data_IF_554166969991
#
_entry.id   IF_554166969991
#
_cell.length_a   1.000
_cell.length_b   1.000
_cell.length_c   1.000
_cell.angle_alpha   90.00
_cell.angle_beta   90.00
_cell.angle_gamma   90.00
#
_symmetry.space_group_name_H-M   'P 1'
#
loop_
_entity.id
_entity.type
_entity.pdbx_description
1 polymer ?
#
# COMPACT_ATOMS: atom_id res chain seq x y z
N UNK A 1 2.29 17.79 13.64
CA UNK A 1 3.87 18.34 13.19
C UNK A 1 4.02 16.67 12.25
N UNK A 2 4.90 15.38 13.24
CA UNK A 2 4.78 14.39 12.79
C UNK A 2 3.98 13.55 11.37
N UNK A 3 2.66 13.40 11.80
CA UNK A 3 2.05 12.82 10.62
C UNK A 3 2.59 13.70 9.39
N UNK A 4 2.64 14.69 9.43
CA UNK A 4 3.24 15.46 8.51
C UNK A 4 3.62 15.09 7.16
N UNK A 5 5.27 15.34 8.40
CA UNK A 5 6.19 14.54 8.12
C UNK A 5 6.43 13.44 7.54
N UNK A 6 5.72 12.31 8.11
CA UNK A 6 5.65 11.12 7.63
C UNK A 6 5.56 11.09 6.39
N UNK A 7 4.19 12.01 6.31
CA UNK A 7 2.99 12.02 4.60
C UNK A 7 4.37 12.76 3.90
N UNK A 8 5.07 13.85 4.07
CA UNK A 8 6.01 14.06 3.61
C UNK A 8 7.02 13.13 2.92
N UNK A 9 7.51 12.42 3.63
CA UNK A 9 8.23 11.03 3.06
C UNK A 9 7.66 10.17 2.43
N UNK A 10 6.47 9.70 2.69
CA UNK A 10 5.94 8.71 1.59
C UNK A 10 5.84 9.40 0.40
N UNK A 11 5.13 10.75 0.08
CA UNK A 11 5.09 11.69 -1.24
C UNK A 11 6.49 11.49 -1.76
N UNK A 12 7.55 11.73 -1.05
CA UNK A 12 9.00 11.50 -1.70
C UNK A 12 9.34 10.32 -1.82
N UNK A 13 9.03 9.17 -0.95
CA UNK A 13 9.29 8.03 -1.38
C UNK A 13 8.17 7.35 -2.63
N UNK A 14 7.42 7.84 -3.22
CA UNK A 14 6.52 7.60 -4.46
C UNK A 14 7.10 8.36 -5.59
N UNK A 15 8.01 9.44 -5.61
CA UNK A 15 8.59 9.61 -6.54
C UNK A 15 9.74 8.37 -7.02
N UNK A 16 10.31 7.73 -5.89
CA UNK A 16 11.31 7.24 -6.08
C UNK A 16 10.93 5.70 -6.27
N UNK A 17 9.95 5.09 -6.62
CA UNK A 17 9.08 4.16 -7.24
C UNK A 17 9.90 3.59 -8.73
N UNK A 18 10.40 2.45 -8.27
CA UNK A 18 11.63 2.55 -9.95
C UNK A 18 10.71 1.40 -10.60
N UNK A 19 10.22 1.40 -11.93
CA UNK A 19 10.00 0.98 -12.58
C UNK A 19 10.70 -0.46 -12.81
N UNK A 20 10.63 -2.01 -12.49
CA UNK A 20 11.31 -3.00 -12.79
C UNK A 20 11.55 -3.39 -14.37
N UNK A 21 10.63 -2.83 -15.10
CA UNK A 21 10.47 -3.23 -16.47
C UNK A 21 9.80 -4.43 -16.58
N UNK A 22 9.42 -5.04 -15.48
CA UNK A 22 8.49 -6.18 -15.58
C UNK A 22 7.02 -5.45 -15.34
N UNK A 23 6.28 -5.51 -16.82
CA UNK A 23 4.56 -5.05 -16.38
C UNK A 23 4.54 -4.50 -15.16
N UNK A 24 4.53 -3.24 -14.75
CA UNK A 24 3.92 -2.96 -13.78
C UNK A 24 4.40 -3.36 -12.66
N UNK A 25 5.45 -3.84 -12.41
CA UNK A 25 6.09 -3.81 -11.25
C UNK A 25 7.15 -2.95 -10.69
N UNK A 26 6.57 -1.81 -9.59
CA UNK A 26 7.18 -0.67 -9.55
C UNK A 26 7.28 -0.98 -7.71
N UNK A 27 9.05 -0.72 -7.72
CA UNK A 27 9.48 -0.85 -6.04
C UNK A 27 9.41 0.34 -5.52
N UNK A 28 8.12 0.52 -4.53
CA UNK A 28 8.19 1.96 -4.12
C UNK A 28 7.74 1.33 -2.63
N UNK A 29 8.84 2.20 -1.66
CA UNK A 29 8.47 1.87 -0.10
C UNK A 29 8.24 2.76 0.25
N UNK A 30 6.46 3.17 -0.35
CA UNK A 30 5.32 4.04 0.32
C UNK A 30 5.23 2.90 1.60
N UNK A 31 4.29 1.99 1.09
CA UNK A 31 4.01 0.91 2.19
C UNK A 31 4.53 1.12 3.29
N UNK A 32 5.58 1.50 3.78
CA UNK A 32 6.51 1.44 4.35
C UNK A 32 5.94 2.63 5.73
N UNK A 33 5.55 3.71 4.90
CA UNK A 33 5.45 4.93 5.43
C UNK A 33 4.30 4.88 5.89
N UNK A 34 3.11 4.38 4.99
CA UNK A 34 2.06 4.12 5.23
C UNK A 34 1.87 3.57 6.26
N UNK A 35 1.95 2.08 6.62
CA UNK A 35 1.90 1.48 7.65
C UNK A 35 2.32 1.93 8.90
N UNK A 36 3.63 2.50 8.33
CA UNK A 36 4.03 3.37 10.14
C UNK A 36 2.79 4.71 10.86
N UNK A 37 2.51 5.37 9.56
CA UNK A 37 1.39 6.27 10.15
C UNK A 37 0.07 5.24 10.92
N UNK A 38 0.04 4.12 10.12
CA UNK A 38 -1.58 3.57 10.40
C UNK A 38 -1.27 2.74 11.55
N UNK A 39 -0.03 2.24 11.67
CA UNK A 39 0.38 1.96 13.19
C UNK A 39 -0.01 3.06 14.77
N UNK A 40 0.40 4.44 14.37
CA UNK A 40 1.05 5.05 15.06
C UNK A 40 -0.41 6.35 15.27
N UNK A 41 -1.37 6.04 14.24
CA UNK A 41 -2.47 6.94 14.19
C UNK A 41 -3.78 6.29 14.09
N UNK A 42 -3.43 5.03 13.78
CA UNK A 42 -5.07 4.69 14.08
C UNK A 42 -5.80 3.86 12.48
N UNK A 43 -6.72 3.28 12.34
CA UNK A 43 -7.57 2.99 10.98
C UNK A 43 -7.94 3.60 10.43
N UNK A 44 -8.67 4.97 11.11
CA UNK A 44 -9.50 6.38 10.47
C UNK A 44 -8.24 7.09 9.70
N UNK A 45 -7.14 7.28 10.34
CA UNK A 45 -5.88 8.14 9.78
C UNK A 45 -5.40 7.67 8.97
N UNK A 46 -5.39 5.88 8.45
CA UNK A 46 -4.68 5.58 7.93
C UNK A 46 -5.56 5.43 6.43
N UNK A 47 -6.90 5.45 6.70
CA UNK A 47 -7.74 5.91 5.64
C UNK A 47 -8.02 7.42 4.87
N UNK A 48 -7.85 8.15 5.79
CA UNK A 48 -7.65 9.45 5.07
C UNK A 48 -6.27 9.76 4.55
N UNK A 49 -4.87 9.34 5.19
CA UNK A 49 -3.85 9.44 4.07
C UNK A 49 -3.62 8.60 2.75
N UNK A 50 -4.64 7.60 3.19
CA UNK A 50 -4.69 6.62 1.75
C UNK A 50 -5.09 7.97 0.61
N UNK A 51 -6.48 8.14 0.72
CA UNK A 51 -7.22 8.92 -0.10
C UNK A 51 -6.19 10.10 -0.39
N UNK A 52 -5.76 11.05 0.72
CA UNK A 52 -4.83 12.01 0.36
C UNK A 52 -3.28 11.85 -0.45
N UNK A 53 -3.09 10.91 -0.35
CA UNK A 53 -1.85 10.33 -0.72
C UNK A 53 -2.20 9.58 -2.50
N UNK A 54 -3.18 9.19 -2.59
CA UNK A 54 -3.33 8.93 -4.11
C UNK A 54 -3.70 9.99 -4.80
N UNK A 55 -4.64 10.90 -4.63
CA UNK A 55 -5.08 11.77 -4.90
C UNK A 55 -3.83 13.30 -5.39
N UNK A 56 -3.37 13.37 -4.23
CA UNK A 56 -2.39 14.67 -4.19
C UNK A 56 -0.98 13.59 -4.89
N UNK A 57 -0.75 12.51 -4.95
CA UNK A 57 0.32 11.83 -5.57
C UNK A 57 -0.24 11.88 -7.11
N UNK A 58 -1.27 11.83 -7.78
CA UNK A 58 -1.87 12.34 -8.84
C UNK A 58 -1.59 13.17 -9.56
N UNK A 59 -1.83 14.44 -8.83
CA UNK A 59 -1.68 15.59 -8.96
C UNK A 59 -0.39 16.56 -9.24
N UNK A 60 0.35 15.80 -8.35
CA UNK A 60 1.92 16.06 -8.11
C UNK A 60 2.70 15.67 -8.99
N UNK A 61 2.60 14.23 -9.34
CA UNK A 61 3.55 13.34 -9.68
C UNK A 61 2.17 12.75 -10.93
N UNK A 62 2.10 13.52 -12.41
CA UNK A 62 1.02 13.13 -13.82
C UNK A 62 2.29 12.36 -14.36
N UNK A 63 1.32 10.52 -14.10
CA UNK A 63 2.27 9.81 -14.77
C UNK A 63 1.36 9.27 -16.05
N UNK A 64 0.82 10.69 -16.72
CA UNK A 64 0.32 10.63 -18.13
C UNK A 64 -0.86 9.77 -18.14
N UNK A 65 -1.57 9.53 -16.99
CA UNK A 65 -2.74 8.33 -16.83
C UNK A 65 -3.94 9.28 -16.56
N UNK A 66 -4.67 9.05 -17.02
CA UNK A 66 -6.59 9.63 -16.63
C UNK A 66 -6.39 9.34 -14.93
N UNK A 67 -6.64 10.37 -13.91
CA UNK A 67 -7.28 9.90 -12.14
C UNK A 67 -8.51 9.02 -12.95
N UNK A 68 -8.09 7.56 -11.86
CA UNK A 68 -9.01 6.53 -11.34
C UNK A 68 -9.47 6.44 -10.67
N UNK A 69 -10.86 6.94 -9.71
CA UNK A 69 -11.09 6.97 -8.68
C UNK A 69 -11.25 5.67 -7.83
N UNK A 70 -11.10 4.41 -8.57
CA UNK A 70 -11.26 2.89 -8.05
C UNK A 70 -10.02 2.86 -7.06
N UNK A 71 -8.57 3.80 -7.65
CA UNK A 71 -7.34 3.57 -7.19
C UNK A 71 -7.63 3.76 -5.36
N UNK A 72 -8.24 5.22 -5.82
CA UNK A 72 -8.40 6.37 -4.16
C UNK A 72 -8.70 5.26 -3.84
N UNK A 73 -10.13 4.54 -3.83
CA UNK A 73 -10.61 3.86 -2.79
C UNK A 73 -10.04 2.88 -2.44
N UNK A 74 -8.84 2.06 -3.19
CA UNK A 74 -7.94 0.62 -2.83
C UNK A 74 -6.94 1.32 -1.78
N UNK A 75 -6.31 2.52 -1.91
CA UNK A 75 -5.50 3.25 -1.09
C UNK A 75 -5.86 3.42 -0.07
N UNK A 76 -7.55 3.88 0.42
CA UNK A 76 -8.25 4.25 1.53
C UNK A 76 -8.30 3.04 2.33
N UNK A 77 -8.64 1.85 1.63
CA UNK A 77 -9.26 0.78 1.84
C UNK A 77 -8.02 0.03 3.04
N UNK A 78 -6.63 0.25 1.90
CA UNK A 78 -5.26 -0.30 2.39
C UNK A 78 -4.59 -0.07 3.50
N UNK A 79 -5.25 1.45 3.41
CA UNK A 79 -5.06 2.13 4.69
C UNK A 79 -5.92 1.97 5.58
N UNK A 80 -6.48 1.68 5.89
CA UNK A 80 -7.68 1.31 7.03
C UNK A 80 -7.05 -0.18 7.39
N UNK A 81 -6.84 -1.08 6.76
CA UNK A 81 -6.63 -2.20 6.74
C UNK A 81 -5.15 -2.69 7.71
N UNK A 82 -4.08 -1.78 7.66
CA UNK A 82 -2.71 -1.15 7.73
C UNK A 82 -3.53 -0.83 9.48
N UNK A 83 -4.02 -0.38 9.40
CA UNK A 83 -4.72 0.54 10.83
C UNK A 83 -5.37 -0.58 12.11
N UNK A 84 -6.42 -1.17 11.09
CA UNK A 84 -6.98 -2.36 12.12
C UNK A 84 -6.15 -3.14 12.50
N UNK A 85 -5.13 -3.83 11.71
CA UNK A 85 -3.84 -5.05 11.76
C UNK A 85 -3.20 -4.63 12.47
N UNK A 86 -2.60 -3.30 12.96
CA UNK A 86 -1.05 -2.85 13.33
C UNK A 86 -1.40 -2.09 14.57
N UNK A 87 -2.48 -1.11 14.61
CA UNK A 87 -2.58 0.03 15.44
C UNK A 87 -2.89 -1.08 16.98
N UNK A 88 -1.94 -0.13 17.95
CA UNK A 88 -1.91 -0.79 19.20
C UNK A 88 -1.20 -2.04 19.36
N UNK A 89 -0.84 -2.85 18.37
CA UNK A 89 -0.36 -4.39 18.55
C UNK A 89 1.26 -4.51 18.48
N UNK A 90 1.66 -5.58 18.72
CA UNK A 90 2.64 -5.69 19.03
C UNK A 90 3.23 -5.77 17.61
N UNK A 91 4.82 -5.54 17.46
CA UNK A 91 5.05 -5.75 15.83
C UNK A 91 5.89 -7.07 15.68
N UNK A 92 5.24 -8.22 15.71
CA UNK A 92 5.12 -9.43 15.24
C UNK A 92 5.45 -9.47 14.03
N UNK A 93 6.13 -10.75 13.19
CA UNK A 93 6.83 -10.92 11.96
C UNK A 93 5.32 -11.68 11.37
N UNK A 94 4.55 -12.37 12.48
CA UNK A 94 3.55 -13.20 11.77
C UNK A 94 2.44 -11.95 11.44
N UNK A 95 1.97 -11.00 12.27
CA UNK A 95 1.32 -9.99 12.53
C UNK A 95 1.18 -9.29 11.44
N UNK A 96 2.53 -8.96 11.05
CA UNK A 96 2.98 -8.04 9.40
C UNK A 96 2.49 -8.99 8.35
N UNK A 97 2.92 -10.27 7.96
CA UNK A 97 2.59 -11.02 7.04
C UNK A 97 1.63 -11.18 7.10
N UNK A 98 0.02 -11.56 7.89
CA UNK A 98 -0.95 -11.74 7.79
C UNK A 98 -1.39 -10.48 7.09
N UNK A 99 -0.66 -9.26 7.40
CA UNK A 99 -1.83 -8.38 7.23
C UNK A 99 -1.38 -7.68 5.70
N UNK A 100 -0.22 -8.15 5.46
CA UNK A 100 0.30 -8.09 4.07
C UNK A 100 -0.63 -8.98 3.12
N UNK A 101 -0.20 -10.09 3.53
CA UNK A 101 -1.16 -11.40 2.64
C UNK A 101 -2.63 -10.23 2.57
N UNK A 102 -3.01 -10.14 3.50
CA UNK A 102 -4.36 -9.71 3.44
C UNK A 102 -5.09 -8.47 2.27
N UNK A 103 -3.94 -7.69 2.76
CA UNK A 103 -4.12 -6.55 1.58
C UNK A 103 -3.72 -6.87 -0.15
N UNK A 104 -2.12 -7.57 -0.01
CA UNK A 104 -2.38 -8.23 -1.36
C UNK A 104 -3.29 -8.55 -2.14
N UNK A 105 -3.94 -10.05 -1.29
CA UNK A 105 -5.20 -10.56 -1.89
C UNK A 105 -6.73 -9.59 -2.11
N UNK A 106 -6.61 -9.11 -1.93
CA UNK A 106 -7.99 -8.58 -1.48
C UNK A 106 -7.60 -6.87 -2.26
N UNK A 107 -6.63 -6.29 -1.93
CA UNK A 107 -7.01 -5.14 -2.52
C UNK A 107 -6.05 -5.02 -3.94
N UNK A 108 -4.55 -5.74 -3.89
CA UNK A 108 -4.07 -5.92 -4.85
C UNK A 108 -4.46 -6.79 -6.68
N UNK A 109 -4.83 -8.11 -5.47
CA UNK A 109 -5.08 -9.15 -6.74
C UNK A 109 -6.52 -9.07 -7.34
N UNK A 110 -7.56 -8.97 -5.92
CA UNK A 110 -8.74 -8.54 -6.30
C UNK A 110 -9.32 -7.57 -7.25
N UNK A 111 -9.26 -6.47 -6.44
CA UNK A 111 -9.74 -5.25 -6.58
C UNK A 111 -8.95 -4.57 -7.43
N UNK A 112 -7.54 -4.90 -7.39
CA UNK A 112 -6.53 -4.18 -8.62
C UNK A 112 -6.51 -4.98 -9.97
N UNK A 113 -7.22 -5.90 -9.79
CA UNK A 113 -7.71 -6.72 -11.36
C UNK A 113 -9.13 -6.35 -12.38
N UNK A 114 -10.06 -6.01 -11.13
CA UNK A 114 -10.73 -5.69 -11.21
C UNK A 114 -10.48 -3.70 -11.80
N UNK A 115 -10.03 -3.25 -10.99
CA UNK A 115 -10.04 -1.50 -11.42
C UNK A 115 -9.12 -1.79 -12.93
N UNK A 116 -7.85 -2.80 -13.19
CA UNK A 116 -7.36 -3.10 -14.33
C UNK A 116 -8.28 -3.51 -15.70
N UNK A 117 -9.37 -4.24 -15.22
CA UNK A 117 -9.79 -4.81 -16.10
C UNK A 117 -11.16 -3.53 -16.48
N UNK A 118 -11.51 -2.83 -15.92
CA UNK A 118 -12.34 -1.35 -15.90
C UNK A 118 -11.69 -0.38 -16.65
N UNK A 119 -10.63 0.19 -16.24
CA UNK A 119 -9.78 1.02 -16.90
C UNK A 119 -9.38 1.07 -18.89
N UNK A 120 -8.79 -0.36 -18.94
CA UNK A 120 -8.73 -1.11 -19.84
C UNK A 120 -9.95 -1.31 -20.91
N UNK A 121 -11.05 -1.13 -20.32
CA UNK A 121 -12.58 -2.20 -20.71
C UNK A 121 -12.03 -3.77 -21.16
N UNK A 122 -11.73 -4.12 -20.54
CA UNK A 122 -11.59 -5.85 -20.68
C UNK A 122 -12.72 -6.52 -20.10
N UNK A 123 -13.35 -7.59 -20.83
CA UNK A 123 -14.27 -8.60 -20.50
C UNK A 123 -13.91 -9.06 -19.27
N UNK A 124 -14.91 -9.69 -18.29
CA UNK A 124 -14.71 -10.10 -17.36
C UNK A 124 -14.12 -11.63 -17.35
N UNK A 125 -14.09 -12.05 -18.43
CA UNK A 125 -13.30 -13.34 -18.65
C UNK A 125 -12.13 -13.59 -18.11
N UNK A 126 -11.56 -12.12 -19.50
CA UNK A 126 -10.10 -11.65 -19.77
C UNK A 126 -9.56 -10.70 -18.66
N UNK A 127 -10.43 -10.50 -17.55
CA UNK A 127 -9.84 -10.11 -16.11
C UNK A 127 -10.02 -10.92 -15.09
N UNK A 128 -10.49 -12.02 -15.02
CA UNK A 128 -10.35 -12.79 -14.36
C UNK A 128 -8.92 -13.59 -14.75
N UNK A 129 -8.79 -13.80 -16.04
CA UNK A 129 -7.71 -14.82 -16.43
C UNK A 129 -6.51 -13.77 -16.10
N UNK A 130 -6.36 -12.90 -16.33
CA UNK A 130 -5.62 -11.41 -15.95
C UNK A 130 -4.87 -11.61 -14.02
N UNK A 131 -6.04 -11.61 -13.42
CA UNK A 131 -6.06 -11.81 -12.17
C UNK A 131 -5.20 -13.29 -11.40
N UNK A 132 -5.42 -14.12 -12.50
CA UNK A 132 -4.84 -15.74 -11.90
C UNK A 132 -3.69 -15.86 -12.67
N UNK A 133 -3.13 -15.60 -13.91
CA UNK A 133 -2.44 -16.28 -14.58
C UNK A 133 -1.03 -14.96 -14.14
N UNK A 134 -1.48 -14.10 -13.60
CA UNK A 134 -0.74 -12.57 -13.91
C UNK A 134 -0.56 -11.73 -12.41
N UNK A 135 -1.47 -11.35 -12.08
CA UNK A 135 -1.89 -10.56 -10.84
C UNK A 135 -1.09 -11.35 -8.97
N UNK A 136 -2.32 -12.61 -9.65
CA UNK A 136 -1.38 -13.32 -8.31
C UNK A 136 0.05 -14.01 -8.04
N UNK A 137 0.29 -14.47 -9.25
CA UNK A 137 1.98 -15.03 -8.44
C UNK A 137 2.63 -13.94 -8.60
N UNK A 138 2.20 -12.80 -9.47
CA UNK A 138 3.42 -11.13 -9.25
C UNK A 138 3.26 -11.11 -7.52
N UNK A 139 1.86 -11.03 -7.07
CA UNK A 139 1.84 -10.37 -5.29
C UNK A 139 2.37 -11.29 -4.69
N UNK A 140 2.14 -12.99 -4.57
CA UNK A 140 2.84 -13.61 -3.92
C UNK A 140 4.21 -13.58 -3.81
N UNK A 141 5.01 -13.49 -5.27
CA UNK A 141 6.42 -13.90 -5.35
C UNK A 141 7.20 -12.12 -4.18
N UNK A 142 6.41 -10.77 -4.44
CA UNK A 142 6.45 -9.74 -3.80
C UNK A 142 6.07 -9.87 -2.18
N UNK A 143 5.50 -10.86 -1.87
CA UNK A 143 4.97 -10.67 -0.02
C UNK A 143 6.04 -11.09 0.38
N UNK A 144 6.95 -11.32 -0.05
CA UNK A 144 8.07 -12.42 1.19
C UNK A 144 9.29 -11.15 1.09
N UNK A 145 9.59 -10.63 0.41
CA UNK A 145 10.49 -9.30 0.64
C UNK A 145 9.61 -8.07 0.88
N UNK A 146 8.55 -7.82 0.64
CA UNK A 146 7.84 -6.58 1.06
C UNK A 146 7.44 -6.62 2.65
N UNK A 147 7.22 -8.03 2.85
CA UNK A 147 7.06 -8.10 4.81
C UNK A 147 8.62 -8.60 5.23
N UNK A 148 9.28 -8.84 5.00
CA UNK A 148 11.25 -8.84 5.35
C UNK A 148 10.99 -7.23 5.32
N UNK A 149 10.96 -6.29 4.46
CA UNK A 149 11.52 -5.28 4.49
C UNK A 149 10.71 -3.94 5.38
N UNK A 150 9.45 -4.18 5.34
CA UNK A 150 8.26 -3.99 6.55
C UNK A 150 8.51 -4.19 8.07
N UNK A 151 8.54 -5.75 8.38
CA UNK A 151 9.22 -5.72 9.27
C UNK A 151 10.31 -4.97 10.16
N UNK A 152 11.43 -5.38 9.63
CA UNK A 152 12.85 -4.68 9.71
C UNK A 152 12.11 -3.20 10.23
N UNK A 153 11.42 -2.36 9.35
CA UNK A 153 11.44 -0.72 9.28
C UNK A 153 10.53 -0.66 10.27
N UNK A 154 9.38 -1.43 10.66
CA UNK A 154 8.96 -0.98 11.43
C UNK A 154 9.19 -1.21 12.84
N UNK A 155 10.38 -2.46 13.11
CA UNK A 155 11.04 -2.96 14.16
C UNK A 155 12.11 -1.90 14.90
N UNK A 156 12.54 -1.24 13.41
CA UNK A 156 13.49 -0.28 13.89
C UNK A 156 12.99 1.20 14.28
N UNK A 157 11.87 1.26 13.95
CA UNK A 157 10.67 2.62 14.35
C UNK A 157 10.28 2.15 15.13
N UNK A 158 9.91 1.04 15.94
CA UNK A 158 8.88 0.54 16.86
C UNK A 158 9.37 1.75 18.79
N UNK A 159 10.86 1.99 18.83
CA UNK A 159 11.08 2.57 19.92
C UNK A 159 10.96 3.72 20.11
N UNK A 160 10.81 4.97 18.46
CA UNK A 160 10.30 6.12 18.76
C UNK A 160 8.63 6.28 18.51
N UNK A 161 8.25 5.07 17.90
CA UNK A 161 6.54 5.04 17.68
C UNK A 161 6.30 5.10 19.21
N UNK A 162 6.67 4.22 20.10
CA UNK A 162 6.51 4.20 21.87
C UNK A 162 6.77 5.39 22.65
N UNK A 163 7.79 6.28 22.08
CA UNK A 163 8.40 7.26 22.74
C UNK A 163 7.48 8.42 22.57
N UNK A 164 6.63 8.55 21.38
CA UNK A 164 5.17 9.65 21.34
C UNK A 164 4.62 9.07 21.35
N UNK A 165 3.94 7.62 21.60
CA UNK A 165 2.34 7.35 22.45
C UNK A 165 2.65 7.66 23.74
N UNK A 166 3.56 8.01 24.52
CA UNK A 166 2.86 9.01 25.84
C UNK A 166 3.18 9.93 25.70
#
# INVERSE_FOLDING_TARGET
VIIAMLFALMMIAKLFSIPTGFADLRISFTYVFFALIAMMYGPMTGLIIGLCSDTLGFFIFPNGASFFFPYTIQAAISGLIYGLCLYKKEVKLSNIFFTRLLINMIMNVIWGSLCFGWLYGYDFATTCAYMLTYSLPKNLLWLIPQTAVLYICLKAFTPIVKRFSN
#
